data_IF_201641904953
#
_entry.id   IF_201641904953
#
_cell.length_a   1.000
_cell.length_b   1.000
_cell.length_c   1.000
_cell.angle_alpha   90.00
_cell.angle_beta   90.00
_cell.angle_gamma   90.00
#
_symmetry.space_group_name_H-M   'P 1'
#
loop_
_entity.id
_entity.type
_entity.pdbx_description
1 polymer ?
#
# COMPACT_ATOMS: atom_id res chain seq x y z
N UNK A 1 14.22 -0.56 9.08
CA UNK A 1 14.05 -2.30 8.47
C UNK A 1 12.73 -2.19 8.40
N UNK A 2 12.24 -2.40 6.76
CA UNK A 2 10.99 -2.74 7.22
C UNK A 2 10.92 -4.49 7.85
N UNK A 3 9.90 -4.27 8.25
CA UNK A 3 9.16 -5.63 9.26
C UNK A 3 9.30 -6.35 7.85
N UNK A 4 9.56 -7.83 8.49
CA UNK A 4 9.54 -8.98 7.31
C UNK A 4 7.93 -9.63 7.09
N UNK A 5 6.86 -8.59 7.71
CA UNK A 5 5.69 -8.99 8.00
C UNK A 5 4.84 -8.18 6.88
N UNK A 6 5.36 -6.57 6.53
CA UNK A 6 4.59 -5.78 5.35
C UNK A 6 5.27 -5.88 4.21
N UNK A 7 4.04 -6.54 3.37
CA UNK A 7 4.88 -7.25 1.68
C UNK A 7 5.13 -5.50 0.99
N UNK A 8 4.15 -4.43 1.57
CA UNK A 8 4.10 -3.20 1.20
C UNK A 8 5.55 -2.60 0.77
N UNK A 9 5.76 -2.22 2.80
CA UNK A 9 7.02 -1.35 2.65
C UNK A 9 8.28 -2.52 2.20
N UNK A 10 8.08 -4.09 2.30
CA UNK A 10 8.92 -4.59 1.67
C UNK A 10 9.65 -4.05 -0.18
N UNK A 11 8.53 -4.23 -0.69
CA UNK A 11 8.39 -3.38 -2.05
C UNK A 11 9.10 -2.20 -2.46
N UNK A 12 8.39 -1.23 -1.63
CA UNK A 12 9.09 -0.30 -1.68
C UNK A 12 10.43 0.17 -1.19
N UNK A 13 11.00 -0.73 -0.02
CA UNK A 13 12.01 -0.84 0.32
C UNK A 13 13.17 -1.61 -0.74
N UNK A 14 12.76 -1.88 -1.52
CA UNK A 14 13.28 -2.97 -2.68
C UNK A 14 13.55 -1.65 -3.70
N UNK A 15 12.30 -1.73 -4.14
CA UNK A 15 12.55 -0.53 -5.26
C UNK A 15 13.71 0.42 -5.04
N UNK A 16 13.65 1.19 -4.13
CA UNK A 16 14.61 2.65 -3.64
C UNK A 16 15.91 1.61 -3.44
N UNK A 17 16.14 0.53 -3.31
CA UNK A 17 17.51 0.17 -2.78
C UNK A 17 18.39 -0.06 -3.92
N UNK A 18 17.58 -0.49 -5.45
CA UNK A 18 17.96 -0.12 -6.76
C UNK A 18 18.66 0.69 -6.98
N UNK A 19 17.73 1.69 -6.73
CA UNK A 19 18.14 3.74 -6.97
C UNK A 19 19.19 3.63 -6.28
N UNK A 20 19.28 3.43 -4.58
CA UNK A 20 20.60 4.01 -4.16
C UNK A 20 21.84 2.73 -4.66
N UNK A 21 22.00 1.78 -5.03
CA UNK A 21 23.13 1.13 -6.20
C UNK A 21 23.49 2.08 -6.88
N UNK A 22 22.61 2.42 -8.14
CA UNK A 22 22.95 3.09 -9.16
C UNK A 22 23.35 4.31 -9.15
N UNK A 23 23.02 5.38 -7.70
CA UNK A 23 23.20 6.32 -7.08
C UNK A 23 23.38 6.59 -5.96
N UNK A 24 24.95 6.23 -5.46
CA UNK A 24 25.43 5.96 -3.94
C UNK A 24 25.20 7.22 -3.34
N UNK A 25 25.82 8.56 -3.93
CA UNK A 25 25.27 9.37 -3.08
C UNK A 25 23.91 9.89 -2.23
N UNK A 26 22.63 9.26 -2.77
CA UNK A 26 21.63 9.16 -2.08
C UNK A 26 22.00 8.33 -0.52
N UNK A 27 22.58 7.55 -0.15
CA UNK A 27 23.09 7.28 0.76
C UNK A 27 23.85 8.38 2.18
N UNK A 28 24.07 9.29 1.55
CA UNK A 28 24.35 10.48 2.64
C UNK A 28 23.73 11.81 2.33
N UNK A 29 22.54 11.80 1.77
CA UNK A 29 21.06 12.66 1.79
C UNK A 29 20.46 12.77 2.79
N UNK A 30 20.64 13.53 3.82
CA UNK A 30 19.69 13.79 4.37
C UNK A 30 18.01 13.94 4.06
N UNK A 31 17.94 14.69 3.52
CA UNK A 31 16.52 15.24 2.82
C UNK A 31 16.32 13.84 2.20
N UNK A 32 16.60 12.64 1.37
CA UNK A 32 16.34 11.55 0.82
C UNK A 32 16.04 10.89 1.90
N UNK A 33 16.81 10.51 2.78
CA UNK A 33 16.64 9.53 3.62
C UNK A 33 15.42 9.95 4.73
N UNK A 34 14.94 10.98 5.04
CA UNK A 34 14.17 11.10 5.54
C UNK A 34 12.61 11.23 4.93
N UNK A 35 12.89 11.51 3.81
CA UNK A 35 11.45 11.32 2.71
C UNK A 35 11.12 9.76 2.70
N UNK A 36 12.33 8.90 2.74
CA UNK A 36 12.15 7.62 2.69
C UNK A 36 11.83 6.76 3.57
N UNK A 37 12.26 7.64 4.31
CA UNK A 37 11.61 6.42 6.13
C UNK A 37 9.99 6.81 6.12
N UNK A 38 9.72 7.93 6.07
CA UNK A 38 8.33 8.72 5.73
C UNK A 38 7.55 8.08 5.11
N UNK A 39 7.89 7.39 3.89
CA UNK A 39 7.25 6.56 2.94
C UNK A 39 7.07 5.34 3.91
N UNK A 40 8.00 5.04 4.38
CA UNK A 40 8.05 3.65 4.78
C UNK A 40 7.30 3.75 6.11
N UNK A 41 7.01 4.36 6.97
CA UNK A 41 6.29 4.66 8.08
C UNK A 41 4.66 4.42 7.53
N UNK A 42 4.46 5.36 6.41
CA UNK A 42 3.39 6.05 5.94
C UNK A 42 2.36 3.84 5.74
N UNK A 43 3.80 3.27 4.75
CA UNK A 43 3.07 2.23 4.19
C UNK A 43 3.47 0.92 5.32
N UNK A 44 3.62 1.46 6.49
CA UNK A 44 3.15 0.44 7.65
C UNK A 44 1.98 1.02 8.08
N UNK A 45 1.69 2.16 8.23
CA UNK A 45 0.16 2.35 8.80
C UNK A 45 -0.82 2.41 7.62
N UNK A 46 -0.76 2.29 6.54
CA UNK A 46 -1.75 1.77 5.68
C UNK A 46 -1.90 -0.11 5.20
N UNK A 47 -0.86 -0.67 6.02
CA UNK A 47 -0.69 -2.20 5.76
C UNK A 47 -1.45 -2.43 7.47
N UNK A 48 -1.14 -2.35 8.46
CA UNK A 48 -1.98 -2.30 9.78
C UNK A 48 -3.69 -2.02 9.39
N UNK A 49 -4.33 -0.79 8.61
CA UNK A 49 -5.77 -0.63 8.04
C UNK A 49 -5.98 -1.34 7.62
N UNK A 50 -5.09 -2.08 6.20
CA UNK A 50 -5.49 -3.14 5.65
C UNK A 50 -6.04 -4.81 6.60
N UNK A 51 -4.95 -4.81 7.54
CA UNK A 51 -5.00 -5.91 8.40
C UNK A 51 -6.26 -6.00 9.22
N UNK A 52 -6.76 -4.39 9.21
CA UNK A 52 -7.63 -4.57 10.46
C UNK A 52 -9.33 -4.50 10.00
N UNK A 53 -9.04 -3.91 8.46
CA UNK A 53 -10.33 -4.51 7.81
C UNK A 53 -10.48 -5.65 7.72
N UNK A 54 -9.95 -6.66 7.35
CA UNK A 54 -10.02 -7.41 7.45
C UNK A 54 -10.36 -8.93 7.97
N UNK A 55 -9.30 -8.18 9.39
CA UNK A 55 -9.81 -8.95 11.06
C UNK A 55 -11.36 -8.42 11.04
N UNK A 56 -11.44 -7.36 11.15
CA UNK A 56 -12.88 -6.81 11.26
C UNK A 56 -14.23 -7.75 10.42
N UNK A 57 -13.76 -8.03 9.43
CA UNK A 57 -15.16 -8.16 8.13
C UNK A 57 -14.86 -10.30 8.24
N UNK A 58 -13.74 -11.14 9.17
CA UNK A 58 -13.28 -12.40 9.80
C UNK A 58 -14.20 -12.66 10.82
N UNK A 59 -14.12 -11.55 11.68
CA UNK A 59 -14.85 -11.85 13.13
C UNK A 59 -16.61 -11.25 13.29
N UNK A 60 -16.67 -10.92 12.08
CA UNK A 60 -18.34 -10.47 11.77
C UNK A 60 -18.57 -11.89 11.09
N UNK A 61 -19.58 -12.27 11.97
CA UNK A 61 -21.00 -13.35 11.92
C UNK A 61 -22.18 -12.71 10.37
N UNK A 62 -22.59 -13.55 9.85
CA UNK A 62 -23.37 -13.38 8.75
C UNK A 62 -24.75 -13.42 9.95
N UNK A 63 -25.65 -12.85 9.66
CA UNK A 63 -27.03 -13.22 10.11
C UNK A 63 -27.70 -14.09 10.51
N UNK A 64 -27.37 -15.20 9.55
CA UNK A 64 -27.74 -16.93 9.71
C UNK A 64 -26.91 -17.41 10.53
N UNK A 65 -25.76 -16.71 11.13
CA UNK A 65 -24.93 -17.54 12.09
C UNK A 65 -23.31 -17.79 11.16
N UNK A 66 -23.33 -17.85 9.95
CA UNK A 66 -22.39 -18.25 9.22
C UNK A 66 -21.43 -17.13 9.12
N UNK A 67 -19.66 -17.58 8.47
CA UNK A 67 -18.81 -16.89 8.73
C UNK A 67 -18.77 -16.03 7.44
N UNK A 68 -18.18 -14.71 7.69
CA UNK A 68 -18.07 -14.21 6.28
C UNK A 68 -16.99 -14.26 5.84
N UNK A 69 -16.45 -14.35 4.40
CA UNK A 69 -15.37 -14.10 3.46
C UNK A 69 -15.10 -13.19 2.68
N UNK A 70 -14.15 -12.11 3.05
CA UNK A 70 -14.23 -10.74 1.73
C UNK A 70 -14.08 -11.90 0.26
N UNK A 71 -15.02 -11.23 -0.55
CA UNK A 71 -14.68 -11.74 -1.55
C UNK A 71 -14.45 -10.71 -3.51
N UNK A 72 -14.45 -9.29 -2.41
CA UNK A 72 -14.63 -8.11 -3.71
C UNK A 72 -14.04 -6.63 -3.04
N UNK A 73 -14.03 -5.86 -3.37
CA UNK A 73 -13.23 -4.72 -2.56
C UNK A 73 -13.69 -3.68 -4.13
N UNK A 74 -14.17 -2.37 -3.42
CA UNK A 74 -14.23 -1.13 -4.30
C UNK A 74 -13.34 0.00 -3.42
N UNK A 75 -12.66 0.63 -4.33
CA UNK A 75 -12.89 1.80 -3.37
C UNK A 75 -13.45 3.05 -4.04
N UNK A 76 -13.51 4.33 -3.02
CA UNK A 76 -14.51 5.25 -3.50
C UNK A 76 -13.90 6.09 -2.90
N UNK A 77 -14.65 7.54 -3.34
CA UNK A 77 -14.55 8.60 -2.35
C UNK A 77 -15.75 9.10 -1.88
N UNK A 78 -16.08 9.95 -0.47
CA UNK A 78 -17.49 10.25 -0.30
C UNK A 78 -16.48 11.32 0.58
N UNK A 79 -17.39 13.10 0.68
CA UNK A 79 -16.83 14.38 1.65
C UNK A 79 -15.58 14.16 1.94
N UNK A 80 -14.67 13.99 0.75
CA UNK A 80 -12.71 14.23 0.66
C UNK A 80 -12.56 12.99 1.85
N UNK A 81 -13.32 11.67 2.03
CA UNK A 81 -12.65 10.38 2.52
C UNK A 81 -12.24 9.69 1.47
N UNK A 82 -11.54 8.91 1.39
CA UNK A 82 -11.49 7.39 0.89
C UNK A 82 -11.48 6.61 1.74
N UNK A 83 -12.51 5.63 0.78
CA UNK A 83 -13.00 4.16 1.53
C UNK A 83 -12.89 3.17 1.06
N UNK A 84 -12.26 2.49 1.77
CA UNK A 84 -12.34 0.77 0.95
C UNK A 84 -13.77 -0.04 1.76
N UNK A 85 -14.37 -0.27 0.45
CA UNK A 85 -15.60 -0.84 0.66
C UNK A 85 -15.45 -2.57 0.11
N UNK A 86 -15.77 -3.43 1.06
CA UNK A 86 -15.41 -4.90 1.24
C UNK A 86 -16.74 -5.64 1.19
N UNK A 87 -16.92 -6.32 0.09
CA UNK A 87 -17.81 -7.03 -0.04
C UNK A 87 -17.27 -8.53 0.58
N UNK A 88 -18.26 -8.71 1.74
CA UNK A 88 -18.27 -10.41 2.03
C UNK A 88 -19.21 -11.06 1.63
N UNK A 89 -18.99 -12.57 1.44
CA UNK A 89 -20.14 -13.37 1.09
C UNK A 89 -20.08 -14.19 2.25
N UNK A 90 -21.19 -14.63 3.06
CA UNK A 90 -20.89 -15.66 4.03
C UNK A 90 -20.99 -17.14 2.73
N UNK A 91 -20.32 -18.29 3.51
CA UNK A 91 -20.23 -19.42 3.06
C UNK A 91 -21.38 -20.19 3.43
N UNK A 92 -21.90 -19.82 4.38
CA UNK A 92 -23.44 -20.64 4.72
C UNK A 92 -24.68 -20.76 3.77
N UNK A 93 -25.23 -19.08 3.82
CA UNK A 93 -26.53 -19.20 3.39
C UNK A 93 -25.64 -17.96 1.73
N UNK A 94 -24.89 -17.99 1.02
CA UNK A 94 -24.43 -17.48 0.32
C UNK A 94 -24.72 -15.56 0.19
N UNK A 95 -25.30 -15.06 1.13
CA UNK A 95 -25.85 -13.79 0.81
C UNK A 95 -24.27 -13.12 1.52
N UNK A 96 -24.28 -11.88 0.90
CA UNK A 96 -23.16 -10.76 0.45
C UNK A 96 -23.78 -9.10 1.68
N UNK A 97 -22.79 -9.04 2.36
CA UNK A 97 -22.69 -7.78 3.15
C UNK A 97 -21.74 -6.84 2.69
N UNK A 98 -21.69 -5.61 2.46
CA UNK A 98 -20.69 -4.22 2.27
C UNK A 98 -20.18 -3.65 3.53
N UNK A 99 -19.01 -3.35 4.18
CA UNK A 99 -18.29 -2.88 5.13
C UNK A 99 -17.99 -1.57 4.09
N UNK A 100 -17.57 -0.55 4.92
CA UNK A 100 -17.12 0.77 4.18
C UNK A 100 -15.78 1.01 6.10
N UNK A 101 -14.63 1.14 5.29
CA UNK A 101 -13.20 1.25 6.05
C UNK A 101 -12.50 2.69 5.37
N UNK A 102 -12.55 3.55 6.27
CA UNK A 102 -11.86 5.22 6.02
C UNK A 102 -10.59 4.55 5.49
N UNK A 103 -9.92 5.38 4.58
CA UNK A 103 -8.31 5.04 4.22
C UNK A 103 -7.32 5.75 4.77
N UNK A 104 -7.28 6.38 5.82
CA UNK A 104 -6.29 7.70 5.89
C UNK A 104 -4.99 7.19 5.25
N UNK A 105 -4.46 6.05 5.61
CA UNK A 105 -2.99 5.65 5.89
C UNK A 105 -2.77 5.64 4.31
N UNK A 106 -3.61 5.07 3.39
CA UNK A 106 -3.91 5.35 1.77
C UNK A 106 -2.64 6.50 1.20
N UNK A 107 -4.14 7.41 1.74
CA UNK A 107 -3.53 8.85 1.67
C UNK A 107 -2.03 9.31 2.10
N UNK A 108 -2.14 8.98 2.71
CA UNK A 108 -0.74 9.20 3.90
C UNK A 108 0.46 8.80 2.54
N UNK A 109 0.10 7.46 2.19
CA UNK A 109 1.26 6.64 1.68
C UNK A 109 1.44 7.59 0.63
N UNK A 110 0.73 7.17 -0.42
CA UNK A 110 0.30 8.09 -1.27
C UNK A 110 1.22 9.33 -1.48
N UNK A 111 0.90 10.66 -1.06
CA UNK A 111 1.33 11.54 -0.61
C UNK A 111 3.05 11.57 -0.28
N UNK A 112 3.11 10.61 0.83
CA UNK A 112 4.89 10.62 0.58
C UNK A 112 5.67 9.91 -0.58
N UNK A 113 4.78 8.73 -1.08
CA UNK A 113 5.14 8.30 -2.49
C UNK A 113 5.85 9.43 -3.30
N UNK A 114 4.63 10.69 -3.42
CA UNK A 114 4.82 11.07 -4.62
C UNK A 114 5.68 12.20 -4.14
N UNK A 115 6.14 12.52 -2.77
CA UNK A 115 7.09 13.41 -2.23
C UNK A 115 8.37 13.32 -2.45
N UNK A 116 8.61 12.06 -2.90
CA UNK A 116 10.11 10.92 -2.65
C UNK A 116 10.07 10.87 -4.14
N UNK A 117 9.09 10.61 -4.73
CA UNK A 117 9.32 10.67 -6.40
C UNK A 117 9.81 11.90 -6.97
N UNK A 118 8.97 12.83 -6.57
CA UNK A 118 9.11 14.51 -7.19
C UNK A 118 10.82 14.90 -6.79
N UNK A 119 10.58 14.58 -5.46
CA UNK A 119 12.65 14.93 -4.65
C UNK A 119 13.49 14.39 -5.52
N UNK A 120 13.22 12.98 -5.67
CA UNK A 120 14.38 12.55 -6.82
C UNK A 120 14.35 12.65 -8.01
N UNK A 121 13.27 12.84 -8.82
CA UNK A 121 13.03 13.57 -10.21
C UNK A 121 13.79 14.92 -10.09
N UNK A 122 13.59 15.99 -9.44
CA UNK A 122 13.97 17.41 -9.25
C UNK A 122 15.33 17.87 -8.97
N UNK A 123 15.91 16.61 -8.15
CA UNK A 123 17.32 16.75 -7.36
C UNK A 123 18.27 15.86 -8.24
N UNK A 124 17.61 14.73 -8.65
CA UNK A 124 18.89 13.86 -9.55
C UNK A 124 18.43 13.45 -10.50
N UNK A 125 17.48 13.82 -11.09
CA UNK A 125 16.81 13.93 -12.62
C UNK A 125 16.44 11.99 -12.90
N UNK A 126 16.26 11.20 -11.48
CA UNK A 126 15.57 9.93 -11.14
C UNK A 126 13.90 10.10 -11.60
N UNK A 127 13.64 9.44 -12.90
CA UNK A 127 12.14 9.08 -12.96
C UNK A 127 12.16 7.53 -12.27
N UNK A 128 11.67 7.60 -11.30
CA UNK A 128 11.38 6.21 -9.88
C UNK A 128 10.56 5.66 -10.44
N UNK A 129 9.44 6.78 -10.96
CA UNK A 129 8.26 5.89 -11.13
C UNK A 129 8.28 5.14 -12.45
N UNK A 130 8.94 5.63 -13.31
CA UNK A 130 9.20 4.85 -14.65
C UNK A 130 10.58 3.28 -14.20
N UNK A 131 11.28 3.68 -13.75
CA UNK A 131 12.14 2.63 -13.42
C UNK A 131 11.17 1.50 -12.86
N UNK A 132 10.67 1.70 -11.87
CA UNK A 132 9.29 1.07 -11.14
C UNK A 132 8.73 0.14 -12.06
N UNK A 133 7.92 0.69 -13.05
CA UNK A 133 6.88 1.00 -13.87
C UNK A 133 7.39 -0.54 -14.33
N UNK A 134 8.61 -0.05 -15.63
CA UNK A 134 10.09 -1.16 -16.12
C UNK A 134 10.18 -2.61 -15.67
N UNK A 135 10.44 -2.03 -14.38
CA UNK A 135 10.93 -3.53 -13.35
C UNK A 135 9.95 -4.39 -13.21
N UNK A 136 8.50 -3.80 -12.95
CA UNK A 136 7.26 -4.46 -12.70
C UNK A 136 6.94 -5.46 -14.36
N UNK A 137 6.91 -4.43 -15.21
CA UNK A 137 6.43 -5.21 -16.33
C UNK A 137 7.77 -6.53 -17.08
N UNK A 138 9.23 -6.13 -16.53
CA UNK A 138 9.98 -7.35 -17.00
C UNK A 138 9.86 -8.17 -15.62
N UNK A 139 9.42 -8.39 -15.01
CA UNK A 139 9.04 -9.61 -13.98
C UNK A 139 7.80 -10.03 -14.12
N UNK A 140 6.53 -9.18 -14.76
CA UNK A 140 5.56 -10.11 -15.84
C UNK A 140 5.71 -10.88 -16.98
N UNK A 141 6.66 -10.31 -17.55
CA UNK A 141 7.03 -10.95 -18.79
C UNK A 141 7.84 -12.37 -18.55
N UNK A 142 8.31 -12.59 -17.75
CA UNK A 142 8.87 -13.52 -17.03
C UNK A 142 8.61 -14.78 -16.12
N UNK A 143 7.05 -14.31 -16.10
CA UNK A 143 6.47 -15.40 -15.77
C UNK A 143 5.12 -16.10 -17.24
#
# INVERSE_FOLDING_TARGET
MASSGNPMAYLLEYGLRRVETERPELGNDSRYLELKEQLLRDAEGHFREIQATYATVLKTQCHCGGQLEPVDHDFGMSGGTIYDSVIAKCKSCGQAQAFQFPKEGFISEARSAMSLRDYLQTTYGIDYASAVKSDLQSRAARR
#
